data_IF_333334214848
#
_entry.id   IF_333334214848
#
_cell.length_a   1.000
_cell.length_b   1.000
_cell.length_c   1.000
_cell.angle_alpha   90.00
_cell.angle_beta   90.00
_cell.angle_gamma   90.00
#
_symmetry.space_group_name_H-M   'P 1'
#
loop_
_entity.id
_entity.type
_entity.pdbx_description
1 polymer ?
#
# COMPACT_ATOMS: atom_id res chain seq x y z
N UNK A 1 -8.26 2.49 -12.75
CA UNK A 1 -6.65 1.92 -12.65
C UNK A 1 -6.33 2.45 -11.46
N UNK A 2 -6.45 1.84 -10.19
CA UNK A 2 -5.98 1.85 -8.81
C UNK A 2 -4.45 0.92 -8.68
N UNK A 3 -3.61 2.22 -7.71
CA UNK A 3 -2.18 1.97 -7.96
C UNK A 3 -2.26 1.73 -6.19
N UNK A 4 -1.52 0.41 -5.35
CA UNK A 4 -0.73 0.33 -4.83
C UNK A 4 0.62 -0.12 -5.29
N UNK A 5 1.49 1.38 -4.73
CA UNK A 5 2.52 1.17 -4.75
C UNK A 5 3.53 1.00 -3.86
N UNK A 6 4.02 -0.37 -3.96
CA UNK A 6 5.41 -0.69 -2.43
C UNK A 6 6.22 -0.98 -2.52
N UNK A 7 7.06 -0.13 -2.31
CA UNK A 7 8.76 0.01 -2.61
C UNK A 7 9.22 -1.33 -1.41
N UNK A 8 8.93 -2.70 -1.84
CA UNK A 8 9.76 -3.75 -1.12
C UNK A 8 10.13 -4.55 -2.28
N UNK A 9 11.84 -4.49 -2.11
CA UNK A 9 12.37 -5.35 -2.84
C UNK A 9 11.92 -6.75 -3.71
N UNK A 10 12.27 -7.11 -4.56
CA UNK A 10 11.72 -8.58 -5.47
C UNK A 10 12.91 -8.56 -6.25
N UNK A 11 13.45 -10.04 -5.72
CA UNK A 11 14.13 -10.78 -7.77
C UNK A 11 12.62 -11.49 -8.21
N UNK A 12 13.37 -11.45 -9.61
CA UNK A 12 11.38 -12.12 -10.07
C UNK A 12 11.37 -13.69 -9.93
N UNK A 13 10.18 -13.79 -9.52
CA UNK A 13 10.02 -15.09 -9.57
C UNK A 13 10.17 -15.97 -10.86
N UNK A 14 10.73 -17.29 -10.24
CA UNK A 14 11.19 -18.29 -11.33
C UNK A 14 10.46 -18.69 -12.02
N UNK A 15 10.71 -18.54 -13.85
CA UNK A 15 9.67 -18.39 -14.41
C UNK A 15 8.24 -19.05 -14.57
N UNK A 16 8.58 -20.66 -13.85
CA UNK A 16 7.70 -21.48 -13.53
C UNK A 16 6.31 -21.09 -12.67
N UNK A 17 6.51 -19.90 -11.81
CA UNK A 17 5.45 -19.24 -11.29
C UNK A 17 4.82 -18.27 -11.74
N UNK A 18 5.08 -17.66 -12.46
CA UNK A 18 4.17 -16.82 -13.52
C UNK A 18 3.09 -16.72 -14.45
N UNK A 19 2.78 -18.79 -14.29
CA UNK A 19 1.81 -19.08 -15.30
C UNK A 19 0.70 -19.01 -14.18
N UNK A 20 0.98 -19.63 -13.26
CA UNK A 20 -0.15 -19.88 -12.39
C UNK A 20 -1.22 -18.92 -11.72
N UNK A 21 -0.28 -18.06 -11.88
CA UNK A 21 -1.12 -16.42 -10.82
C UNK A 21 -1.66 -16.13 -12.03
N UNK A 22 -1.47 -16.40 -12.96
CA UNK A 22 -2.22 -15.30 -14.69
C UNK A 22 -3.93 -16.62 -14.65
N UNK A 23 -3.65 -17.82 -14.77
CA UNK A 23 -4.03 -18.64 -14.83
C UNK A 23 -5.09 -19.41 -13.92
N UNK A 24 -5.32 -18.83 -12.49
CA UNK A 24 -5.92 -19.38 -11.62
C UNK A 24 -7.44 -19.43 -12.12
N UNK A 25 -8.15 -20.80 -13.00
CA UNK A 25 -9.09 -21.48 -13.24
C UNK A 25 -9.87 -21.74 -11.87
N UNK A 26 -10.19 -21.51 -11.09
CA UNK A 26 -11.11 -22.39 -10.16
C UNK A 26 -12.20 -21.29 -9.40
N UNK A 27 -12.11 -20.02 -9.11
CA UNK A 27 -12.86 -19.53 -8.32
C UNK A 27 -13.81 -18.07 -9.73
N UNK A 28 -14.97 -17.91 -9.43
CA UNK A 28 -15.54 -16.64 -10.52
C UNK A 28 -14.31 -15.63 -9.73
N UNK A 29 -13.61 -15.31 -11.23
CA UNK A 29 -12.87 -13.88 -11.10
C UNK A 29 -13.48 -12.91 -10.95
N UNK A 30 -13.15 -12.47 -9.63
CA UNK A 30 -13.76 -11.13 -9.43
C UNK A 30 -12.50 -10.04 -10.45
N UNK A 31 -13.06 -9.17 -11.11
CA UNK A 31 -12.72 -8.35 -11.52
C UNK A 31 -12.22 -7.71 -10.35
N UNK A 32 -10.88 -6.92 -10.05
CA UNK A 32 -10.45 -6.17 -9.14
C UNK A 32 -10.25 -4.57 -10.35
N UNK A 33 -10.33 -3.30 -9.85
CA UNK A 33 -9.81 -2.58 -10.54
C UNK A 33 -8.03 -1.93 -9.47
N UNK A 34 -7.55 -2.70 -9.40
CA UNK A 34 -6.43 -2.85 -8.65
C UNK A 34 -4.93 -3.28 -8.93
N UNK A 35 -4.01 -2.44 -8.59
CA UNK A 35 -2.43 -2.78 -9.35
C UNK A 35 -2.09 -2.81 -8.39
N UNK A 36 -0.88 -3.71 -7.41
CA UNK A 36 0.26 -3.73 -6.93
C UNK A 36 1.64 -3.45 -7.75
N UNK A 37 2.28 -2.09 -7.27
CA UNK A 37 3.73 -2.23 -8.22
C UNK A 37 4.18 -2.86 -7.05
N UNK A 38 5.77 -3.06 -7.71
CA UNK A 38 6.75 -3.52 -6.89
C UNK A 38 8.11 -3.24 -7.77
N UNK A 39 9.14 -2.56 -6.86
CA UNK A 39 9.92 -2.18 -7.32
C UNK A 39 11.67 -3.37 -6.90
N UNK A 40 12.52 -3.09 -7.71
CA UNK A 40 13.95 -4.09 -7.72
C UNK A 40 14.32 -3.45 -6.35
N UNK A 41 14.89 -4.80 -5.61
CA UNK A 41 15.73 -3.98 -4.35
C UNK A 41 16.76 -3.71 -4.32
N UNK A 42 17.55 -3.46 -5.83
CA UNK A 42 18.84 -3.15 -5.95
C UNK A 42 18.88 -1.74 -6.77
N UNK A 43 17.80 -1.17 -6.71
CA UNK A 43 17.35 0.12 -7.03
C UNK A 43 18.19 0.76 -5.36
N UNK A 44 19.15 1.84 -5.69
CA UNK A 44 19.68 2.42 -4.61
C UNK A 44 19.02 3.79 -4.11
N UNK A 45 18.07 4.07 -4.88
CA UNK A 45 16.86 5.26 -4.65
C UNK A 45 16.08 4.74 -3.44
N UNK A 46 15.94 3.80 -3.51
CA UNK A 46 15.21 2.75 -2.53
C UNK A 46 15.69 2.77 -1.25
N UNK A 47 17.35 2.10 -1.18
CA UNK A 47 17.69 2.01 0.35
C UNK A 47 17.49 2.86 1.48
N UNK A 48 16.92 4.09 0.77
CA UNK A 48 16.40 5.06 1.77
C UNK A 48 14.99 5.85 2.50
N UNK A 49 14.24 4.51 1.77
CA UNK A 49 12.64 4.91 1.91
C UNK A 49 12.19 4.00 3.22
N UNK A 50 12.04 4.27 4.27
CA UNK A 50 12.05 3.53 5.42
C UNK A 50 10.43 3.44 5.79
N UNK A 51 9.58 4.65 5.56
CA UNK A 51 8.38 4.69 5.56
C UNK A 51 7.49 4.25 4.56
N UNK A 52 6.71 3.32 4.76
CA UNK A 52 5.51 3.00 3.63
C UNK A 52 4.15 3.70 4.76
N UNK A 53 3.03 4.08 4.41
CA UNK A 53 1.59 4.22 5.16
C UNK A 53 1.10 2.53 5.92
N UNK A 54 0.63 3.13 6.86
CA UNK A 54 -0.04 1.78 7.66
C UNK A 54 -1.68 1.57 7.07
N UNK A 55 -0.90 0.40 6.25
CA UNK A 55 -2.33 -0.15 5.55
C UNK A 55 -3.25 -0.90 6.58
N UNK A 56 -4.32 -1.16 6.92
CA UNK A 56 -5.55 -1.31 7.11
C UNK A 56 -5.98 -2.83 6.03
N UNK A 57 -5.65 -4.06 6.67
CA UNK A 57 -6.48 -5.45 5.25
C UNK A 57 -7.00 -5.94 6.40
N UNK A 58 -6.85 -5.82 7.67
CA UNK A 58 -8.18 -6.53 8.60
C UNK A 58 -9.01 -5.61 9.38
N UNK A 59 -10.10 -6.59 10.23
CA UNK A 59 -10.04 -5.53 11.47
C UNK A 59 -11.62 -4.66 11.52
N UNK A 60 -11.34 -3.30 12.23
CA UNK A 60 -12.59 -2.67 12.11
C UNK A 60 -13.14 -2.35 10.29
N UNK A 61 -14.44 -2.12 10.20
CA UNK A 61 -15.08 -1.50 9.40
C UNK A 61 -14.98 -0.38 9.13
N UNK A 62 -15.54 0.62 8.06
CA UNK A 62 -15.74 1.99 7.79
C UNK A 62 -16.91 1.65 8.32
N UNK A 63 -17.54 3.19 9.37
CA UNK A 63 -19.00 3.26 9.58
C UNK A 63 -19.54 4.36 8.74
N UNK A 64 -20.77 4.10 8.75
CA UNK A 64 -21.59 5.22 8.58
C UNK A 64 -21.30 6.76 9.56
N UNK A 65 -21.02 7.77 9.59
CA UNK A 65 -20.36 8.76 9.76
C UNK A 65 -19.21 8.60 9.85
N UNK A 66 -18.02 8.20 9.92
CA UNK A 66 -17.13 7.75 10.24
C UNK A 66 -16.09 8.91 9.31
N UNK A 67 -14.97 10.23 9.86
CA UNK A 67 -14.51 10.45 9.17
C UNK A 67 -13.34 10.28 8.03
N UNK A 68 -13.05 10.61 6.76
CA UNK A 68 -12.25 9.78 6.29
C UNK A 68 -11.52 10.82 5.13
N UNK A 69 -10.25 10.74 5.28
CA UNK A 69 -9.29 12.03 4.25
C UNK A 69 -8.55 11.28 3.29
N UNK A 70 -8.68 11.59 1.93
CA UNK A 70 -8.48 11.17 0.65
C UNK A 70 -7.12 12.23 0.27
N UNK A 71 -5.73 11.61 -0.31
CA UNK A 71 -5.47 12.18 -0.94
C UNK A 71 -4.29 11.83 -1.89
N UNK A 72 -4.52 12.72 -3.04
CA UNK A 72 -3.72 12.08 -4.36
C UNK A 72 -3.53 13.66 -5.07
N UNK A 73 -3.33 13.22 -6.62
CA UNK A 73 -2.53 14.19 -7.24
C UNK A 73 -3.43 15.19 -8.31
N UNK A 74 -4.54 15.48 -8.30
CA UNK A 74 -5.30 16.11 -9.36
C UNK A 74 -4.59 17.05 -10.67
N UNK A 75 -3.78 17.36 -10.23
CA UNK A 75 -3.06 18.83 -11.23
C UNK A 75 -1.84 17.54 -12.01
N UNK A 76 -1.64 16.52 -12.03
CA UNK A 76 -0.25 15.97 -12.42
C UNK A 76 -0.07 16.33 -13.50
N UNK A 77 0.36 17.15 -14.25
CA UNK A 77 0.33 17.42 -15.64
C UNK A 77 1.73 17.12 -15.90
N UNK A 78 2.43 16.30 -17.21
CA UNK A 78 3.86 16.36 -17.55
C UNK A 78 3.99 17.08 -18.39
N UNK A 79 4.35 17.97 -18.34
CA UNK A 79 5.28 19.22 -19.39
C UNK A 79 6.66 18.76 -19.48
N UNK A 80 6.75 18.42 -21.23
CA UNK A 80 7.41 17.96 -21.76
C UNK A 80 8.38 19.01 -22.10
N UNK A 81 9.27 19.60 -21.08
CA UNK A 81 10.33 20.34 -21.53
C UNK A 81 11.33 19.95 -22.78
N UNK A 82 11.47 20.75 -23.44
CA UNK A 82 12.00 20.53 -25.33
C UNK A 82 13.87 20.68 -24.46
N UNK A 83 13.85 21.36 -23.50
CA UNK A 83 15.51 21.64 -23.34
C UNK A 83 16.60 20.60 -22.91
N UNK A 84 15.63 19.89 -21.47
CA UNK A 84 16.15 18.90 -20.84
C UNK A 84 15.29 17.55 -21.51
N UNK A 85 15.60 16.76 -21.74
CA UNK A 85 14.99 15.08 -22.55
C UNK A 85 14.29 14.29 -21.17
N UNK A 86 13.56 15.29 -20.52
CA UNK A 86 12.99 14.64 -19.22
C UNK A 86 10.98 14.93 -18.91
N UNK A 87 10.65 14.97 -18.63
CA UNK A 87 9.08 15.04 -18.31
C UNK A 87 9.39 15.54 -17.10
N UNK A 88 9.09 16.91 -16.91
CA UNK A 88 8.73 17.84 -15.65
C UNK A 88 7.39 17.40 -15.22
N UNK A 89 7.25 16.73 -14.06
CA UNK A 89 6.20 16.52 -13.46
C UNK A 89 5.73 17.98 -12.41
N UNK A 90 4.93 18.76 -12.40
CA UNK A 90 4.44 19.18 -11.34
C UNK A 90 3.07 18.85 -10.56
N UNK A 91 3.86 18.42 -9.32
CA UNK A 91 2.46 17.61 -8.70
C UNK A 91 2.07 18.82 -7.11
N UNK A 92 0.54 18.85 -7.32
CA UNK A 92 0.24 19.51 -5.62
C UNK A 92 -0.34 18.52 -4.97
N UNK A 93 0.06 18.42 -4.28
CA UNK A 93 -1.09 17.23 -3.28
C UNK A 93 -2.20 18.02 -3.01
N UNK A 94 -3.24 17.05 -3.14
CA UNK A 94 -4.59 17.38 -2.58
C UNK A 94 -5.04 16.41 -1.44
N UNK A 95 -5.31 17.25 -0.58
CA UNK A 95 -6.11 16.30 0.35
C UNK A 95 -7.37 17.05 0.67
N UNK A 96 -8.68 15.81 0.61
CA UNK A 96 -10.13 16.01 1.06
C UNK A 96 -10.31 15.35 2.45
N UNK A 97 -11.29 15.59 3.24
CA UNK A 97 -11.85 15.07 4.05
C UNK A 97 -13.42 15.20 3.80
N UNK A 98 -14.33 13.61 4.42
CA UNK A 98 -15.27 13.84 4.09
C UNK A 98 -15.96 12.54 5.11
N UNK A 99 -17.34 12.91 5.13
CA UNK A 99 -17.54 10.89 5.76
C UNK A 99 -18.23 9.98 5.14
N UNK A 100 -18.17 8.89 5.77
CA UNK A 100 -18.56 7.54 5.34
C UNK A 100 -20.07 7.89 4.94
N UNK A 101 -20.92 7.62 3.91
CA UNK A 101 -22.51 7.77 3.67
C UNK A 101 -22.99 6.23 3.84
N UNK A 102 -22.15 5.41 2.67
CA UNK A 102 -22.56 3.88 2.71
C UNK A 102 -21.37 3.03 2.39
N UNK A 103 -21.59 2.14 2.92
CA UNK A 103 -20.63 0.79 3.02
C UNK A 103 -21.29 -0.17 2.08
N UNK A 104 -20.55 -0.68 0.83
CA UNK A 104 -20.91 -1.76 -0.07
C UNK A 104 -20.43 -2.68 0.08
N UNK A 105 -19.89 -3.90 0.49
CA UNK A 105 -19.38 -5.00 0.73
C UNK A 105 -19.09 -5.87 -0.70
N UNK A 106 -20.72 -5.80 -1.66
CA UNK A 106 -20.73 -6.14 -3.02
C UNK A 106 -20.64 -5.37 -3.42
N UNK A 107 -20.07 -3.79 -4.10
CA UNK A 107 -19.70 -3.11 -4.75
C UNK A 107 -20.85 -2.43 -5.45
N UNK A 108 -20.51 -1.81 -6.49
CA UNK A 108 -21.82 -1.46 -7.48
C UNK A 108 -21.95 -1.88 -8.64
N UNK A 109 -23.01 -1.55 -9.53
CA UNK A 109 -23.56 -2.13 -10.55
C UNK A 109 -21.85 -2.53 -11.46
N UNK A 110 -21.48 -1.45 -11.90
CA UNK A 110 -20.21 -1.73 -13.17
C UNK A 110 -18.96 -1.88 -12.08
N UNK A 111 -19.07 -1.66 -11.29
CA UNK A 111 -17.58 -1.98 -9.68
C UNK A 111 -17.90 -2.92 -8.95
N UNK A 112 -18.20 -4.10 -9.11
CA UNK A 112 -18.44 -5.37 -8.04
C UNK A 112 -17.13 -5.81 -7.44
N UNK A 113 -16.87 -4.54 -6.48
CA UNK A 113 -15.64 -4.85 -5.52
C UNK A 113 -16.30 -3.65 -4.35
N UNK A 114 -15.92 -4.60 -2.96
CA UNK A 114 -16.19 -4.05 -1.90
C UNK A 114 -15.32 -2.79 -2.20
N UNK A 115 -16.49 -1.84 -1.77
CA UNK A 115 -16.54 -0.16 -2.07
C UNK A 115 -17.11 0.51 -0.72
N UNK A 116 -16.70 1.79 -0.70
CA UNK A 116 -17.50 2.68 0.34
C UNK A 116 -17.45 4.12 -0.17
N UNK A 117 -18.62 4.65 -0.02
CA UNK A 117 -18.95 6.41 -0.38
C UNK A 117 -18.68 7.17 0.90
N UNK A 118 -18.59 8.44 0.27
CA UNK A 118 -18.18 9.36 1.30
C UNK A 118 -18.64 10.61 0.69
N UNK A 119 -19.58 11.97 1.49
CA UNK A 119 -19.82 13.21 0.98
C UNK A 119 -18.81 14.00 0.35
N UNK A 120 -17.72 13.74 0.21
CA UNK A 120 -17.00 14.90 -0.36
C UNK A 120 -16.68 14.47 -1.83
N UNK A 121 -16.09 15.42 -2.13
CA UNK A 121 -15.68 15.50 -4.07
C UNK A 121 -14.34 15.35 -4.23
N UNK A 122 -14.05 14.20 -4.56
CA UNK A 122 -12.58 13.96 -5.38
C UNK A 122 -11.96 14.05 -6.45
N UNK A 123 -11.69 15.41 -6.98
CA UNK A 123 -11.50 15.74 -8.41
C UNK A 123 -10.72 14.50 -8.95
N UNK A 124 -10.97 14.17 -10.49
CA UNK A 124 -10.41 13.37 -11.12
C UNK A 124 -8.59 13.55 -11.01
N UNK A 125 -7.90 12.37 -11.29
CA UNK A 125 -6.38 12.30 -10.83
C UNK A 125 -6.27 12.23 -9.51
N UNK A 126 -6.85 11.94 -8.68
CA UNK A 126 -6.71 11.43 -7.61
C UNK A 126 -7.30 9.82 -7.70
N UNK A 127 -7.63 9.35 -8.09
CA UNK A 127 -7.45 7.58 -8.60
C UNK A 127 -6.20 6.73 -8.14
N UNK A 128 -6.80 6.03 -7.23
CA UNK A 128 -4.91 5.34 -6.99
C UNK A 128 -4.43 5.85 -5.58
N UNK A 129 -4.50 6.92 -4.97
CA UNK A 129 -4.89 7.76 -4.18
C UNK A 129 -4.60 7.46 -2.73
N UNK A 130 -4.34 7.21 -1.73
CA UNK A 130 -4.33 6.63 0.12
C UNK A 130 -6.20 7.16 0.35
N UNK A 131 -6.69 6.72 0.97
CA UNK A 131 -8.03 6.60 1.78
C UNK A 131 -7.96 6.50 3.00
N UNK A 132 -7.42 7.87 3.92
CA UNK A 132 -7.14 7.12 5.87
C UNK A 132 -8.24 7.00 6.33
N UNK A 133 -8.30 6.39 7.79
CA UNK A 133 -9.25 6.40 8.20
C UNK A 133 -8.60 7.58 9.66
N UNK A 134 -9.70 8.07 10.80
CA UNK A 134 -9.30 8.69 11.56
C UNK A 134 -7.81 8.00 12.40
N UNK A 135 -7.41 7.08 12.81
CA UNK A 135 -6.24 6.37 13.60
C UNK A 135 -5.09 6.42 12.24
N UNK A 136 -5.12 7.07 11.30
CA UNK A 136 -4.12 7.74 10.30
C UNK A 136 -3.70 6.40 9.00
N UNK A 137 -4.43 5.31 9.11
CA UNK A 137 -4.30 4.11 8.11
C UNK A 137 -4.78 4.06 6.92
N UNK A 138 -4.17 3.52 6.32
CA UNK A 138 -5.17 3.01 4.80
C UNK A 138 -5.96 2.26 4.71
N UNK A 139 -7.35 2.75 4.74
CA UNK A 139 -8.36 1.32 4.27
C UNK A 139 -8.94 1.21 3.41
N UNK A 140 -8.12 2.23 2.45
CA UNK A 140 -8.80 2.09 1.15
C UNK A 140 -7.80 2.54 -0.18
N UNK A 141 -8.43 3.29 -0.87
CA UNK A 141 -8.12 3.79 -2.00
C UNK A 141 -8.85 4.84 -2.94
N UNK A 142 -8.71 5.70 -3.75
CA UNK A 142 -9.48 6.57 -4.09
C UNK A 142 -10.05 6.17 -5.64
N UNK A 143 -10.90 5.63 -5.78
CA UNK A 143 -11.42 4.83 -7.02
C UNK A 143 -12.64 5.65 -8.10
N UNK A 144 -13.25 6.84 -7.52
CA UNK A 144 -13.99 7.19 -8.94
C UNK A 144 -14.54 8.11 -7.66
N UNK A 145 -15.25 9.28 -9.03
CA UNK A 145 -16.78 10.31 -7.93
C UNK A 145 -17.77 10.77 -9.11
N UNK A 146 -18.99 10.94 -8.35
CA UNK A 146 -19.96 11.30 -9.43
C UNK A 146 -19.69 13.01 -9.71
N UNK A 147 -20.39 12.79 -10.35
CA UNK A 147 -19.87 14.27 -11.52
C UNK A 147 -20.23 15.57 -10.41
N UNK A 148 -19.38 16.77 -10.34
CA UNK A 148 -19.50 17.72 -9.74
C UNK A 148 -20.73 18.83 -9.52
N UNK A 149 -21.79 18.66 -8.85
CA UNK A 149 -22.84 19.49 -8.58
C UNK A 149 -24.13 18.87 -8.83
N UNK A 150 -24.02 17.26 -9.00
CA UNK A 150 -25.31 16.43 -8.80
C UNK A 150 -25.90 16.44 -7.32
N UNK A 151 -27.06 16.60 -7.13
CA UNK A 151 -27.74 16.31 -5.62
C UNK A 151 -27.39 15.24 -5.05
N UNK A 152 -26.91 15.53 -3.94
CA UNK A 152 -26.05 14.05 -2.82
C UNK A 152 -24.80 13.32 -3.67
N UNK A 153 -23.83 14.30 -4.51
CA UNK A 153 -22.79 13.54 -5.22
C UNK A 153 -21.62 12.86 -4.15
N UNK A 154 -21.77 12.17 -4.23
CA UNK A 154 -20.90 11.12 -3.52
C UNK A 154 -19.24 10.82 -4.28
N UNK A 155 -18.03 10.45 -3.30
CA UNK A 155 -16.93 9.72 -3.96
C UNK A 155 -16.62 8.25 -3.24
N UNK A 156 -16.20 7.39 -4.41
CA UNK A 156 -16.24 6.20 -3.60
C UNK A 156 -14.63 5.82 -3.73
N UNK A 157 -14.47 5.04 -2.79
CA UNK A 157 -12.66 4.09 -2.35
C UNK A 157 -13.49 2.84 -2.39
N UNK A 158 -12.18 2.06 -3.21
CA UNK A 158 -11.72 0.80 -3.26
C UNK A 158 -11.15 0.50 -1.98
N UNK A 159 -12.31 -0.69 -1.01
CA UNK A 159 -12.02 -1.18 0.41
C UNK A 159 -10.95 -2.52 0.46
N UNK A 160 -10.06 -2.26 1.06
CA UNK A 160 -9.48 -3.56 1.58
C UNK A 160 -9.83 -4.45 2.19
N UNK A 161 -10.51 -4.60 3.17
CA UNK A 161 -10.36 -5.03 4.05
C UNK A 161 -11.61 -6.41 3.85
N UNK A 162 -12.42 -6.52 2.97
CA UNK A 162 -13.96 -7.26 2.80
C UNK A 162 -12.76 -8.30 1.07
N UNK A 163 -11.79 -7.42 0.60
CA UNK A 163 -11.14 -8.90 -0.32
C UNK A 163 -10.55 -9.99 -0.63
N UNK A 164 -10.79 -10.37 -0.84
CA UNK A 164 -10.85 -11.78 -0.29
C UNK A 164 -8.78 -12.37 -0.64
N UNK A 165 -8.74 -12.33 0.15
CA UNK A 165 -6.43 -12.55 -0.59
C UNK A 165 -6.12 -10.88 -0.68
N UNK A 166 -6.41 -10.35 -0.94
CA UNK A 166 -5.69 -9.03 -1.05
C UNK A 166 -4.13 -9.34 -0.07
N UNK A 167 -4.60 -9.88 0.97
CA UNK A 167 -3.06 -10.05 1.68
C UNK A 167 -2.01 -10.96 1.41
N UNK A 168 -2.41 -12.20 0.22
CA UNK A 168 -1.97 -13.04 -0.51
C UNK A 168 -0.73 -11.80 -1.57
N UNK A 169 -1.22 -11.08 -2.09
CA UNK A 169 -0.89 -10.15 -2.80
C UNK A 169 0.20 -8.72 -2.21
N UNK A 170 -0.22 -8.63 -0.93
CA UNK A 170 0.75 -7.81 -0.12
C UNK A 170 1.94 -8.79 0.85
N UNK A 171 2.47 -9.17 1.21
CA UNK A 171 3.03 -10.76 1.91
C UNK A 171 4.31 -10.12 2.73
N UNK A 172 4.17 -8.73 2.33
CA UNK A 172 5.37 -7.82 3.36
C UNK A 172 4.92 -7.20 4.34
N UNK A 173 3.05 -6.88 3.87
CA UNK A 173 1.99 -6.52 5.11
C UNK A 173 1.78 -6.99 6.15
N UNK A 174 2.01 -6.77 7.65
CA UNK A 174 1.69 -7.51 8.93
C UNK A 174 -0.02 -7.52 9.11
N UNK A 175 -0.79 -8.57 8.67
CA UNK A 175 -2.20 -8.29 8.79
C UNK A 175 -2.83 -7.97 9.95
N UNK A 176 -2.08 -8.62 11.09
CA UNK A 176 -2.31 -8.35 12.38
C UNK A 176 -2.00 -7.16 12.97
N UNK A 177 -0.83 -6.41 12.83
CA UNK A 177 -0.41 -5.35 13.18
C UNK A 177 -0.49 -4.25 12.22
N UNK A 178 -1.20 -3.03 12.19
CA UNK A 178 -1.41 -2.14 10.98
C UNK A 178 0.10 -1.16 11.47
N UNK A 179 0.52 -0.53 9.86
CA UNK A 179 1.86 -0.44 10.24
C UNK A 179 3.02 -0.96 10.08
N UNK A 180 2.58 -2.10 10.27
CA UNK A 180 4.09 -3.35 10.54
C UNK A 180 4.15 -3.86 9.18
N UNK A 181 5.76 -4.31 9.09
CA UNK A 181 6.01 -4.89 7.81
C UNK A 181 6.86 -6.24 8.56
N UNK A 182 6.32 -7.39 7.61
CA UNK A 182 6.97 -8.83 8.14
C UNK A 182 8.11 -8.91 7.40
N UNK A 183 9.55 -9.50 7.47
CA UNK A 183 10.70 -9.60 6.91
C UNK A 183 11.56 -10.21 7.89
N UNK A 184 12.96 -9.95 7.33
CA UNK A 184 13.99 -10.83 7.80
C UNK A 184 14.92 -9.39 8.36
N UNK A 185 14.73 -9.11 9.07
CA UNK A 185 15.69 -7.94 10.00
C UNK A 185 16.76 -8.44 10.52
N UNK A 186 18.01 -7.36 10.21
CA UNK A 186 19.35 -7.31 10.63
C UNK A 186 19.42 -6.82 11.86
N UNK A 187 19.88 -7.28 13.26
CA UNK A 187 19.59 -6.65 14.13
C UNK A 187 20.67 -6.72 15.52
N UNK A 188 21.09 -5.51 16.27
CA UNK A 188 21.81 -5.73 17.15
C UNK A 188 21.23 -5.60 18.56
N UNK A 189 21.01 -6.15 19.65
CA UNK A 189 20.98 -6.10 21.08
C UNK A 189 21.35 -5.24 21.68
N UNK A 190 22.51 -4.76 21.78
CA UNK A 190 23.24 -3.76 22.71
C UNK A 190 24.15 -2.62 21.78
N UNK A 191 23.92 -1.60 21.77
CA UNK A 191 22.51 -0.50 22.07
C UNK A 191 21.26 -1.28 21.04
N UNK A 192 20.12 -1.16 21.10
CA UNK A 192 19.53 -2.06 20.33
C UNK A 192 19.42 -1.16 19.15
N UNK A 193 19.17 -1.35 17.70
CA UNK A 193 19.37 -1.40 16.49
C UNK A 193 18.45 -2.38 15.02
N UNK A 194 18.15 -1.72 14.97
CA UNK A 194 17.34 -2.32 13.02
C UNK A 194 18.42 -1.79 12.43
N UNK A 195 19.20 -1.96 11.89
CA UNK A 195 20.16 -1.71 10.85
C UNK A 195 19.42 -2.03 8.77
N UNK A 196 18.75 -3.08 9.18
CA UNK A 196 17.84 -3.28 7.85
C UNK A 196 16.79 -4.63 8.53
N UNK A 197 15.72 -4.12 6.90
CA UNK A 197 14.49 -5.18 7.57
C UNK A 197 14.40 -5.68 5.34
N UNK A 198 14.46 -6.71 5.12
CA UNK A 198 13.80 -7.21 4.11
C UNK A 198 12.87 -8.35 4.24
N UNK A 199 12.60 -8.97 3.02
CA UNK A 199 11.72 -9.82 2.57
C UNK A 199 12.19 -10.99 2.05
N UNK A 200 13.63 -10.91 2.04
CA UNK A 200 14.50 -12.28 1.52
C UNK A 200 15.59 -12.53 2.54
N UNK A 201 15.46 -13.43 3.17
CA UNK A 201 16.75 -14.01 4.57
C UNK A 201 18.05 -13.69 3.81
N UNK A 202 18.50 -14.53 2.68
CA UNK A 202 19.63 -13.89 1.83
C UNK A 202 20.24 -12.89 2.04
N UNK A 203 20.17 -11.66 1.47
CA UNK A 203 19.99 -10.56 1.35
C UNK A 203 20.24 -10.24 2.96
N UNK A 204 19.38 -10.60 4.20
CA UNK A 204 19.74 -9.86 5.43
C UNK A 204 20.68 -10.71 5.57
N UNK A 205 21.21 -11.78 5.10
CA UNK A 205 22.67 -12.23 5.25
C UNK A 205 23.66 -11.74 5.26
N UNK A 206 23.68 -11.18 3.93
CA UNK A 206 24.88 -10.56 3.32
C UNK A 206 24.32 -9.03 3.68
N UNK A 207 23.58 -8.35 3.98
CA UNK A 207 23.82 -7.36 5.14
C UNK A 207 24.47 -7.90 6.22
N UNK A 208 24.05 -8.73 7.01
CA UNK A 208 24.44 -8.74 8.54
C UNK A 208 26.06 -8.87 8.27
N UNK A 209 26.58 -9.78 7.27
CA UNK A 209 27.92 -9.87 6.91
C UNK A 209 29.30 -8.77 6.80
N UNK A 210 28.01 -8.08 6.57
CA UNK A 210 29.58 -6.49 6.16
C UNK A 210 29.40 -5.48 7.55
N UNK A 211 28.67 -6.02 8.56
CA UNK A 211 28.16 -5.70 10.01
C UNK A 211 29.26 -6.56 10.69
N UNK A 212 29.38 -5.53 12.13
CA UNK A 212 29.85 -6.14 12.99
C UNK A 212 29.37 -7.28 13.45
N UNK A 213 29.93 -7.94 14.08
CA UNK A 213 29.18 -9.37 14.74
C UNK A 213 28.35 -9.55 15.82
N UNK A 214 27.69 -8.45 16.49
CA UNK A 214 27.18 -7.98 17.25
C UNK A 214 25.61 -7.93 16.63
N UNK A 215 25.53 -8.25 15.15
CA UNK A 215 24.19 -8.29 14.19
C UNK A 215 23.93 -9.68 14.07
N UNK A 216 22.52 -9.71 13.73
CA UNK A 216 21.91 -11.36 13.51
C UNK A 216 21.06 -11.16 12.83
N UNK A 217 20.09 -12.44 12.48
CA UNK A 217 19.29 -12.06 11.68
C UNK A 217 18.18 -12.49 12.09
N UNK A 218 16.77 -11.77 11.96
CA UNK A 218 15.67 -12.47 12.42
C UNK A 218 14.92 -11.90 11.63
N UNK A 219 13.86 -13.34 11.68
CA UNK A 219 12.30 -13.11 11.25
C UNK A 219 11.42 -12.47 12.18
N UNK A 220 10.65 -11.19 12.12
CA UNK A 220 10.09 -10.51 12.91
C UNK A 220 8.85 -9.75 11.88
N UNK A 221 8.40 -8.69 12.91
CA UNK A 221 7.21 -7.80 12.01
C UNK A 221 7.93 -6.42 12.64
N UNK A 222 8.15 -5.63 12.00
CA UNK A 222 8.82 -3.80 11.94
C UNK A 222 7.75 -3.02 11.86
N UNK A 223 7.64 -2.12 12.81
CA UNK A 223 6.82 -0.92 12.91
C UNK A 223 7.17 -0.03 11.55
N UNK A 224 6.53 0.58 10.75
CA UNK A 224 7.11 1.91 9.88
C UNK A 224 7.71 3.11 10.71
N UNK A 225 8.89 3.54 10.06
CA UNK A 225 9.77 4.68 10.75
C UNK A 225 10.29 4.56 11.77
N UNK A 226 10.40 3.34 12.10
CA UNK A 226 10.82 2.80 13.86
C UNK A 226 11.81 2.16 14.01
N UNK A 227 12.06 1.59 15.14
CA UNK A 227 13.18 0.20 15.15
C UNK A 227 12.32 -0.16 16.09
N UNK A 228 10.80 -0.23 15.92
CA UNK A 228 9.73 -1.54 17.28
C UNK A 228 9.73 -3.00 16.51
N UNK A 229 10.48 -3.80 16.85
CA UNK A 229 10.67 -4.94 16.35
C UNK A 229 9.98 -6.13 17.05
N UNK A 230 8.79 -6.91 16.31
CA UNK A 230 8.04 -7.92 17.01
C UNK A 230 9.06 -9.54 16.50
N UNK A 231 9.40 -9.67 16.95
CA UNK A 231 10.22 -11.31 16.52
C UNK A 231 10.43 -12.09 17.94
N UNK A 232 9.92 -13.78 17.59
CA UNK A 232 10.46 -14.73 18.12
C UNK A 232 11.92 -14.84 18.77
N UNK A 233 11.89 -14.54 20.10
CA UNK A 233 13.12 -14.82 20.25
C UNK A 233 13.27 -16.40 19.72
N UNK A 234 14.30 -16.46 19.63
CA UNK A 234 15.12 -18.35 19.52
C UNK A 234 15.60 -18.54 20.45
#
# INVERSE_FOLDING_TARGET
MVVIASATAFRTPPEDIALDWLLNRASSRMSLDCMTLSFKADNTRLHEVRDFLPLRLTGKWPEIGDEVMAVGFPELRSIRDREIDTDVLTERMYGSIGRVTAVLPSGREHRPWPTFAVDSHWPGGMSGGPVFNQDGEVIGLVSSSDEPGSDGAQSYAFWFAPIPGLQRNLPHVDPSNPGWVRGWAVVRNAPWHVAAMTNDRARAEEICATLASDYSVRLGSLRAGSDDLLSSAD
#
